data_IF_911675055729
#
_entry.id   IF_911675055729
#
_cell.length_a   1.000
_cell.length_b   1.000
_cell.length_c   1.000
_cell.angle_alpha   90.00
_cell.angle_beta   90.00
_cell.angle_gamma   90.00
#
_symmetry.space_group_name_H-M   'P 1'
#
loop_
_entity.id
_entity.type
_entity.pdbx_description
1 polymer ?
#
# COMPACT_ATOMS: atom_id res chain seq x y z
N UNK A 1 -18.32 -26.25 11.52
CA UNK A 1 -16.49 -24.96 11.84
C UNK A 1 -16.22 -24.52 12.82
N UNK A 2 -16.55 -25.08 13.83
CA UNK A 2 -15.98 -24.93 15.23
C UNK A 2 -16.06 -23.15 15.75
N UNK A 3 -16.96 -22.25 14.61
CA UNK A 3 -16.85 -20.61 15.51
C UNK A 3 -17.99 -20.90 16.51
N UNK A 4 -17.67 -20.23 17.30
CA UNK A 4 -19.01 -19.51 18.37
C UNK A 4 -19.99 -18.22 17.79
N UNK A 5 -19.43 -17.46 16.54
CA UNK A 5 -20.33 -16.87 16.26
C UNK A 5 -20.71 -16.72 15.13
N UNK A 6 -21.86 -16.02 14.34
CA UNK A 6 -21.66 -15.93 13.08
C UNK A 6 -22.56 -14.89 12.77
N UNK A 7 -22.46 -13.97 11.69
CA UNK A 7 -23.37 -13.04 10.79
C UNK A 7 -23.59 -13.20 9.38
N UNK A 8 -24.67 -12.73 8.92
CA UNK A 8 -24.66 -12.61 7.59
C UNK A 8 -25.57 -11.59 7.12
N UNK A 9 -24.92 -11.30 5.90
CA UNK A 9 -25.91 -9.69 5.60
C UNK A 9 -27.42 -10.31 4.85
N UNK A 10 -27.82 -8.99 4.65
CA UNK A 10 -29.47 -9.05 4.43
C UNK A 10 -29.51 -9.97 2.90
N UNK A 11 -28.85 -10.38 2.24
CA UNK A 11 -28.63 -10.92 0.63
C UNK A 11 -28.01 -12.16 1.06
N UNK A 12 -27.33 -12.86 2.16
CA UNK A 12 -26.75 -13.72 2.33
C UNK A 12 -25.24 -13.96 1.25
N UNK A 13 -25.02 -13.02 0.95
CA UNK A 13 -23.44 -13.41 0.31
C UNK A 13 -22.27 -13.35 1.30
N UNK A 14 -22.45 -12.12 2.04
CA UNK A 14 -21.51 -12.19 2.90
C UNK A 14 -21.39 -12.57 4.23
N UNK A 15 -20.92 -14.31 4.77
CA UNK A 15 -20.69 -14.50 5.96
C UNK A 15 -19.50 -14.26 6.65
N UNK A 16 -20.09 -13.88 8.05
CA UNK A 16 -18.84 -13.70 8.68
C UNK A 16 -18.44 -14.03 10.36
N UNK A 17 -17.57 -15.25 10.71
CA UNK A 17 -17.90 -16.15 11.72
C UNK A 17 -16.15 -15.83 12.55
N UNK A 18 -16.60 -16.09 13.57
CA UNK A 18 -15.75 -15.73 14.53
C UNK A 18 -15.77 -15.99 16.26
N UNK A 19 -14.61 -16.22 17.08
CA UNK A 19 -15.03 -17.03 18.65
C UNK A 19 -15.29 -16.02 19.49
N UNK A 20 -15.44 -16.68 20.69
CA UNK A 20 -16.36 -16.33 21.53
C UNK A 20 -15.10 -14.89 22.43
N UNK A 21 -13.52 -15.38 21.83
CA UNK A 21 -12.65 -14.21 22.41
C UNK A 21 -12.76 -13.26 21.92
N UNK A 22 -13.49 -13.02 20.86
CA UNK A 22 -13.32 -11.74 19.91
C UNK A 22 -14.96 -10.88 19.95
N UNK A 23 -14.64 -9.90 20.89
CA UNK A 23 -16.00 -9.23 20.60
C UNK A 23 -16.37 -8.39 19.16
N UNK A 24 -17.45 -8.42 18.64
CA UNK A 24 -17.91 -8.21 17.40
C UNK A 24 -19.26 -7.59 17.72
N UNK A 25 -19.14 -6.00 16.89
CA UNK A 25 -20.77 -5.23 16.57
C UNK A 25 -20.49 -5.20 15.37
N UNK A 26 -21.79 -5.43 14.60
CA UNK A 26 -21.98 -5.16 13.15
C UNK A 26 -22.12 -3.12 13.47
N UNK A 27 -21.72 -2.28 12.67
CA UNK A 27 -22.01 -1.19 12.61
C UNK A 27 -22.76 -0.35 11.28
N UNK A 28 -22.51 -1.22 10.26
CA UNK A 28 -23.26 -0.51 9.26
C UNK A 28 -23.20 -2.09 7.82
N UNK A 29 -24.35 -2.22 7.54
CA UNK A 29 -24.52 -3.21 6.09
C UNK A 29 -24.87 -2.87 4.65
N UNK A 30 -24.81 -3.37 4.21
CA UNK A 30 -25.67 -3.68 2.52
C UNK A 30 -25.61 -4.78 1.74
N UNK A 31 -25.68 -4.67 0.68
CA UNK A 31 -25.51 -5.75 0.22
C UNK A 31 -24.34 -6.12 -0.34
N UNK A 32 -23.29 -5.44 -0.53
CA UNK A 32 -21.97 -5.13 -0.53
C UNK A 32 -20.92 -5.12 0.09
N UNK A 33 -21.51 -4.91 1.13
CA UNK A 33 -20.71 -5.00 2.41
C UNK A 33 -21.48 -4.92 3.77
N UNK A 34 -20.39 -5.37 4.67
CA UNK A 34 -20.57 -5.84 6.33
C UNK A 34 -19.37 -5.21 6.96
N UNK A 35 -19.67 -3.80 7.83
CA UNK A 35 -19.03 -2.92 8.41
C UNK A 35 -18.96 -3.37 10.09
N UNK A 36 -17.88 -3.98 10.64
CA UNK A 36 -17.84 -4.36 11.96
C UNK A 36 -16.94 -3.84 12.60
N UNK A 37 -17.11 -3.54 13.77
CA UNK A 37 -16.53 -3.05 15.06
C UNK A 37 -15.46 -4.53 15.95
N UNK A 38 -14.48 -4.86 15.88
CA UNK A 38 -13.90 -5.68 16.19
C UNK A 38 -12.80 -5.35 18.04
N UNK A 39 -13.43 -6.39 18.93
CA UNK A 39 -12.92 -5.87 19.79
C UNK A 39 -11.77 -6.84 20.11
N UNK A 40 -10.31 -7.01 20.18
CA UNK A 40 -9.80 -8.24 20.69
C UNK A 40 -8.60 -7.55 21.92
N UNK A 41 -8.40 -8.55 22.50
CA UNK A 41 -7.03 -7.91 23.75
C UNK A 41 -7.27 -6.32 24.42
N UNK A 42 -8.28 -5.13 24.19
CA UNK A 42 -8.40 -4.27 24.45
C UNK A 42 -8.21 -2.99 23.47
N UNK A 43 -7.75 -3.64 21.69
CA UNK A 43 -7.72 -3.33 20.60
C UNK A 43 -8.82 -3.42 20.19
N UNK A 44 -9.35 -2.32 19.34
CA UNK A 44 -10.60 -1.60 18.83
C UNK A 44 -9.90 -1.28 17.52
N UNK A 45 -10.23 -2.30 16.42
CA UNK A 45 -10.31 -2.52 15.42
C UNK A 45 -11.87 -2.65 14.02
N UNK A 46 -11.87 -1.39 13.23
CA UNK A 46 -13.18 -1.81 12.18
C UNK A 46 -12.51 -2.17 11.10
N UNK A 47 -13.07 -3.39 10.23
CA UNK A 47 -13.15 -4.74 9.69
C UNK A 47 -14.39 -4.25 8.77
N UNK A 48 -14.18 -3.85 7.48
CA UNK A 48 -15.40 -3.68 6.16
C UNK A 48 -14.61 -5.37 5.58
N UNK A 49 -15.75 -6.04 5.67
CA UNK A 49 -16.22 -6.88 4.46
C UNK A 49 -16.70 -6.55 3.42
N UNK A 50 -16.27 -6.78 1.91
CA UNK A 50 -16.64 -6.66 1.26
C UNK A 50 -16.72 -7.64 -0.04
N UNK A 51 -18.01 -7.91 -0.78
CA UNK A 51 -18.17 -8.69 -1.78
C UNK A 51 -19.00 -8.02 -3.05
N UNK A 52 -18.13 -7.59 -3.83
CA UNK A 52 -18.49 -6.48 -5.03
C UNK A 52 -18.74 -6.77 -6.27
N UNK A 53 -20.35 -6.37 -6.82
CA UNK A 53 -20.90 -6.55 -8.09
C UNK A 53 -19.97 -6.46 -8.94
N UNK A 54 -19.82 -7.40 -9.75
CA UNK A 54 -19.26 -7.49 -11.54
C UNK A 54 -19.12 -6.10 -12.18
N UNK A 55 -20.23 -5.66 -12.21
CA UNK A 55 -20.38 -4.20 -13.30
C UNK A 55 -20.10 -2.98 -12.05
N UNK A 56 -19.77 -2.23 -12.88
CA UNK A 56 -18.75 -1.08 -12.56
C UNK A 56 -19.93 0.26 -11.60
N UNK A 57 -20.88 0.42 -12.29
CA UNK A 57 -21.99 1.57 -12.04
C UNK A 57 -22.32 0.91 -10.60
N UNK A 58 -22.35 -0.42 -10.35
CA UNK A 58 -22.59 -0.35 -8.74
C UNK A 58 -22.18 -0.44 -8.05
N UNK A 59 -20.71 -0.31 -8.06
CA UNK A 59 -19.53 0.18 -7.23
C UNK A 59 -19.16 1.58 -6.62
N UNK A 60 -19.96 2.63 -7.51
CA UNK A 60 -19.88 3.68 -6.71
C UNK A 60 -20.27 4.15 -5.52
N UNK A 61 -21.57 3.59 -5.41
CA UNK A 61 -22.01 3.76 -3.67
C UNK A 61 -21.20 3.14 -2.99
N UNK A 62 -20.73 1.94 -3.04
CA UNK A 62 -19.58 1.15 -2.16
C UNK A 62 -18.80 2.12 -1.92
N UNK A 63 -17.83 2.77 -2.87
CA UNK A 63 -16.37 3.78 -2.86
C UNK A 63 -16.66 4.54 -1.97
N UNK A 64 -18.16 5.29 -2.44
CA UNK A 64 -18.56 6.44 -1.34
C UNK A 64 -18.59 6.42 -0.07
N UNK A 65 -19.41 5.22 -0.15
CA UNK A 65 -19.71 4.95 2.01
C UNK A 65 -18.35 4.00 2.23
N UNK A 66 -17.27 3.48 1.68
CA UNK A 66 -15.94 3.45 2.52
C UNK A 66 -15.24 4.37 3.13
N UNK A 67 -15.46 5.59 1.68
CA UNK A 67 -14.77 6.89 2.44
C UNK A 67 -15.35 7.82 3.27
N UNK A 68 -16.97 7.68 3.54
CA UNK A 68 -17.91 8.20 4.72
C UNK A 68 -17.10 7.64 5.79
N UNK A 69 -17.11 6.07 5.62
CA UNK A 69 -16.48 5.18 7.17
C UNK A 69 -14.93 6.11 7.34
N UNK A 70 -14.07 6.17 6.80
CA UNK A 70 -13.15 6.19 6.82
C UNK A 70 -12.97 8.09 7.63
N UNK A 71 -13.60 8.73 6.92
CA UNK A 71 -14.15 10.02 7.41
C UNK A 71 -14.76 10.13 8.79
N UNK A 72 -15.55 9.30 9.38
CA UNK A 72 -16.08 8.88 10.17
C UNK A 72 -15.81 8.56 11.92
N UNK A 73 -14.50 7.48 11.11
CA UNK A 73 -14.37 6.72 12.13
C UNK A 73 -12.55 7.19 12.14
N UNK A 74 -11.53 7.96 12.98
CA UNK A 74 -10.73 8.18 13.49
C UNK A 74 -9.41 6.10 13.95
N UNK A 75 -10.50 5.19 13.31
CA UNK A 75 -9.65 4.26 14.07
C UNK A 75 -9.33 2.78 12.90
N UNK A 76 -7.88 2.62 12.80
CA UNK A 76 -7.46 1.39 11.75
C UNK A 76 -8.28 1.05 11.24
N UNK A 77 -8.59 1.66 10.30
CA UNK A 77 -9.87 0.54 9.05
C UNK A 77 -8.71 -0.54 8.03
N UNK A 78 -9.57 -1.75 8.02
CA UNK A 78 -9.02 -2.90 7.55
C UNK A 78 -10.97 -3.05 6.46
N UNK A 79 -9.91 -3.18 5.11
CA UNK A 79 -11.01 -3.67 4.38
C UNK A 79 -10.80 -4.99 3.41
N UNK A 80 -10.90 -5.93 3.54
CA UNK A 80 -10.92 -7.13 3.35
C UNK A 80 -12.23 -7.68 2.04
N UNK A 81 -11.75 -9.15 1.23
CA UNK A 81 -12.96 -9.46 0.87
C UNK A 81 -12.61 -9.74 -0.90
N UNK A 82 -13.88 -9.78 -1.29
CA UNK A 82 -13.67 -10.41 -3.19
C UNK A 82 -13.97 -8.37 -3.90
N UNK A 83 -12.91 -8.07 -4.37
CA UNK A 83 -13.08 -6.26 -5.58
C UNK A 83 -13.43 -6.71 -6.29
N UNK A 84 -13.55 -7.84 -7.22
CA UNK A 84 -13.52 -8.06 -8.47
C UNK A 84 -12.95 -7.07 -9.50
N UNK A 85 -11.95 -6.54 -8.78
CA UNK A 85 -10.99 -5.74 -9.12
C UNK A 85 -9.48 -5.99 -9.42
N UNK A 86 -9.32 -6.03 -10.45
CA UNK A 86 -7.49 -5.64 -11.40
C UNK A 86 -7.00 -3.87 -10.96
N UNK A 87 -6.02 -4.29 -9.67
CA UNK A 87 -5.10 -3.14 -9.54
C UNK A 87 -3.61 -2.76 -10.04
N UNK A 88 -3.10 -4.13 -10.81
CA UNK A 88 -2.03 -3.57 -11.85
C UNK A 88 -2.37 -4.84 -12.70
N UNK A 89 -1.84 -4.54 -13.93
CA UNK A 89 -1.78 -5.37 -15.19
C UNK A 89 -1.24 -7.05 -15.04
N UNK A 90 -0.31 -7.21 -13.92
CA UNK A 90 0.15 -8.31 -13.65
C UNK A 90 -0.54 -9.29 -12.60
N UNK A 91 -1.91 -8.74 -12.14
CA UNK A 91 -2.81 -9.45 -11.47
C UNK A 91 -3.29 -10.17 -12.25
N UNK A 92 -3.07 -10.15 -13.40
CA UNK A 92 -3.87 -11.23 -14.69
C UNK A 92 -2.77 -11.80 -15.61
N UNK A 93 -3.49 -13.24 -15.87
CA UNK A 93 -2.33 -14.07 -16.75
C UNK A 93 -3.27 -14.86 -17.70
N UNK A 94 -3.21 -14.53 -18.98
CA UNK A 94 -3.80 -15.16 -19.68
C UNK A 94 -5.28 -14.36 -20.45
N UNK A 95 -5.50 -14.68 -21.32
CA UNK A 95 -6.65 -13.86 -22.18
C UNK A 95 -6.10 -12.74 -23.09
N UNK A 96 -7.26 -11.75 -22.98
CA UNK A 96 -6.90 -10.52 -23.33
C UNK A 96 -6.19 -9.84 -22.57
N UNK A 97 -5.35 -8.60 -22.82
CA UNK A 97 -4.58 -7.86 -21.57
C UNK A 97 -5.90 -7.15 -21.19
N UNK A 98 -5.57 -6.99 -19.35
CA UNK A 98 -6.46 -6.07 -18.98
C UNK A 98 -6.88 -4.90 -19.30
N UNK A 99 -7.62 -4.26 -19.45
CA UNK A 99 -8.14 -2.41 -19.96
C UNK A 99 -8.47 -1.73 -18.35
N UNK A 100 -6.71 -1.19 -18.26
CA UNK A 100 -6.96 -0.20 -16.58
C UNK A 100 -8.21 0.26 -16.63
N UNK A 101 -8.41 1.17 -17.58
CA UNK A 101 -9.98 2.04 -17.48
C UNK A 101 -10.73 1.83 -16.88
N UNK A 102 -11.01 0.12 -16.17
CA UNK A 102 -11.84 -0.04 -15.44
C UNK A 102 -11.76 -0.44 -14.42
N UNK A 103 -10.24 -0.15 -13.60
CA UNK A 103 -10.16 -0.06 -12.74
C UNK A 103 -10.10 1.25 -11.91
N UNK A 104 -9.99 2.27 -12.49
CA UNK A 104 -9.90 3.34 -12.13
C UNK A 104 -10.72 4.30 -11.60
N UNK A 105 -11.52 3.96 -11.01
CA UNK A 105 -12.96 3.97 -9.83
C UNK A 105 -12.94 3.41 -8.80
N UNK A 106 -12.27 2.42 -8.58
CA UNK A 106 -11.16 1.66 -7.81
C UNK A 106 -9.81 2.46 -6.96
N UNK A 107 -9.24 2.30 -8.05
CA UNK A 107 -8.00 3.12 -7.84
C UNK A 107 -7.62 4.67 -6.87
N UNK A 108 -8.89 5.07 -7.48
CA UNK A 108 -9.13 6.54 -6.77
C UNK A 108 -9.70 6.11 -5.48
N UNK A 109 -10.50 5.39 -4.82
CA UNK A 109 -11.22 5.49 -3.82
C UNK A 109 -10.18 4.35 -3.09
N UNK A 110 -9.20 3.85 -3.55
CA UNK A 110 -7.65 3.57 -2.74
C UNK A 110 -6.99 4.92 -1.97
N UNK A 111 -6.86 5.55 -3.63
CA UNK A 111 -6.09 6.94 -2.78
C UNK A 111 -6.59 8.02 -1.77
N UNK A 112 -8.18 8.07 -2.33
CA UNK A 112 -8.74 8.89 -1.43
C UNK A 112 -9.02 8.51 0.11
N UNK A 113 -8.95 7.48 0.27
CA UNK A 113 -9.05 6.85 1.78
C UNK A 113 -7.67 6.64 2.34
N UNK A 114 -6.41 6.65 1.65
CA UNK A 114 -5.17 6.52 2.11
C UNK A 114 -5.04 4.82 2.31
N UNK A 115 -5.40 4.10 1.34
CA UNK A 115 -5.53 2.12 1.70
C UNK A 115 -4.17 1.99 1.24
N UNK A 116 -3.76 1.35 1.70
CA UNK A 116 -2.79 0.52 1.25
C UNK A 116 -2.83 -1.51 1.26
N UNK A 117 -2.42 -1.54 0.06
CA UNK A 117 -2.83 -3.03 -0.10
C UNK A 117 -0.95 -3.60 0.63
N UNK A 118 -1.50 -4.26 1.86
CA UNK A 118 -0.09 -5.21 2.24
C UNK A 118 0.94 -6.12 1.25
N UNK A 119 -0.30 -6.68 0.22
CA UNK A 119 0.26 -7.79 -0.08
C UNK A 119 -0.37 -8.76 0.48
N UNK A 120 -0.03 -10.14 -0.24
CA UNK A 120 0.12 -11.63 0.06
C UNK A 120 1.21 -12.53 0.54
N UNK A 121 1.00 -13.40 0.82
CA UNK A 121 1.57 -14.49 1.11
C UNK A 121 1.22 -15.59 0.26
N UNK A 122 1.98 -16.39 -0.37
CA UNK A 122 1.42 -17.88 -1.39
C UNK A 122 1.00 -17.41 -2.23
N UNK A 123 -0.30 -18.00 -3.17
CA UNK A 123 -0.28 -17.60 -4.20
C UNK A 123 -0.70 -16.67 -4.73
N UNK A 124 -0.45 -15.85 -6.30
CA UNK A 124 -0.37 -15.16 -6.70
C UNK A 124 -1.64 -14.47 -7.31
N UNK A 125 -2.32 -15.81 -7.36
CA UNK A 125 -4.07 -15.64 -7.86
C UNK A 125 -4.69 -16.03 -7.29
N UNK A 126 -6.03 -15.65 -7.32
CA UNK A 126 -7.23 -15.86 -6.27
C UNK A 126 -8.16 -16.34 -7.12
N UNK A 127 -8.32 -15.81 -8.17
CA UNK A 127 -9.35 -16.76 -8.94
C UNK A 127 -8.91 -17.38 -10.09
N UNK A 128 -9.16 -18.31 -11.01
CA UNK A 128 -9.34 -18.98 -11.77
C UNK A 128 -10.12 -19.41 -12.75
N UNK A 129 -10.73 -19.55 -13.86
CA UNK A 129 -11.74 -20.13 -14.64
C UNK A 129 -12.12 -21.73 -14.72
N UNK A 130 -10.43 -22.19 -14.94
CA UNK A 130 -11.12 -23.65 -14.78
C UNK A 130 -10.73 -24.14 -15.83
N UNK A 131 -10.86 -23.48 -17.04
CA UNK A 131 -10.93 -24.00 -18.42
C UNK A 131 -8.95 -24.18 -19.00
N UNK A 132 -8.95 -25.11 -19.85
CA UNK A 132 -7.81 -25.73 -20.59
C UNK A 132 -6.77 -24.70 -20.90
N UNK A 133 -5.69 -25.06 -20.99
CA UNK A 133 -4.38 -24.32 -21.04
C UNK A 133 -4.42 -23.32 -21.88
N UNK A 134 -5.16 -23.32 -23.30
CA UNK A 134 -4.97 -22.48 -24.09
C UNK A 134 -5.96 -21.76 -23.84
N UNK A 135 -6.73 -21.68 -23.04
CA UNK A 135 -7.62 -20.97 -22.41
C UNK A 135 -8.00 -20.47 -21.22
N UNK A 136 -6.94 -20.63 -20.20
CA UNK A 136 -6.78 -20.59 -18.66
C UNK A 136 -6.76 -19.13 -18.79
N UNK A 137 -7.42 -18.24 -17.32
CA UNK A 137 -6.98 -17.07 -17.17
C UNK A 137 -7.21 -17.55 -15.37
N UNK A 138 -6.19 -16.58 -15.51
CA UNK A 138 -6.47 -16.48 -13.70
C UNK A 138 -6.26 -14.88 -13.45
N UNK A 139 -6.82 -14.67 -12.44
CA UNK A 139 -6.71 -13.34 -11.55
C UNK A 139 -6.50 -13.48 -10.20
N UNK A 140 -6.39 -11.90 -9.68
CA UNK A 140 -6.29 -11.38 -8.66
C UNK A 140 -7.13 -10.79 -8.31
N UNK A 141 -8.27 -11.15 -7.14
CA UNK A 141 -9.72 -10.51 -7.14
C UNK A 141 -9.71 -9.86 -5.61
N UNK A 142 -9.03 -11.02 -4.68
CA UNK A 142 -9.71 -10.98 -3.21
C UNK A 142 -7.69 -10.31 -2.43
N UNK A 143 -8.51 -9.11 -2.08
CA UNK A 143 -7.40 -8.35 -1.00
C UNK A 143 -7.80 -7.94 0.09
N UNK A 144 -6.96 -7.40 1.44
CA UNK A 144 -6.86 -6.69 2.17
C UNK A 144 -6.32 -5.32 1.97
N UNK A 145 -7.11 -4.52 2.38
CA UNK A 145 -6.47 -2.70 2.13
C UNK A 145 -6.58 -2.52 3.54
N UNK A 146 -5.54 -1.87 4.07
CA UNK A 146 -5.84 -1.20 5.43
C UNK A 146 -5.28 0.24 5.21
N UNK A 147 -5.62 1.20 5.90
CA UNK A 147 -5.62 2.42 6.45
C UNK A 147 -5.12 2.38 7.85
N UNK A 148 -3.70 2.92 7.42
CA UNK A 148 -2.56 3.02 9.01
C UNK A 148 -2.84 4.36 9.20
N UNK A 149 -4.37 5.30 9.98
CA UNK A 149 -4.32 6.16 10.39
C UNK A 149 -3.44 6.52 11.99
N UNK A 150 -3.50 5.16 12.56
CA UNK A 150 -3.12 4.81 14.23
C UNK A 150 -1.97 5.55 14.87
N UNK A 151 -0.59 5.16 13.69
CA UNK A 151 0.52 5.38 13.90
C UNK A 151 0.72 6.92 13.60
N UNK A 152 0.05 7.60 12.75
CA UNK A 152 0.16 9.04 11.84
C UNK A 152 -0.13 9.88 13.39
N UNK A 153 -1.91 9.81 13.55
CA UNK A 153 -2.72 10.26 14.76
C UNK A 153 -1.84 10.21 15.79
N UNK A 154 -1.07 9.20 16.62
CA UNK A 154 -0.52 9.08 17.81
C UNK A 154 1.02 9.90 18.00
N UNK A 155 0.97 9.75 16.49
CA UNK A 155 2.63 10.67 16.42
C UNK A 155 2.24 12.36 16.93
N UNK A 156 1.35 12.77 15.52
CA UNK A 156 0.32 13.84 15.81
C UNK A 156 -0.05 14.89 16.87
N UNK A 157 -0.93 13.79 17.49
CA UNK A 157 -1.53 14.42 18.90
C UNK A 157 -0.49 14.35 19.50
N UNK A 158 0.80 13.83 20.34
CA UNK A 158 2.10 14.66 20.90
C UNK A 158 1.35 15.91 21.17
N UNK A 159 1.47 16.42 22.51
CA UNK A 159 1.13 17.75 23.09
C UNK A 159 2.73 18.36 22.72
N UNK A 160 2.84 19.24 22.29
CA UNK A 160 4.56 20.62 21.99
C UNK A 160 3.88 22.01 22.47
N UNK A 161 4.91 22.35 23.12
CA UNK A 161 5.27 23.59 23.15
C UNK A 161 5.81 24.65 22.27
N UNK A 162 5.09 25.74 22.28
CA UNK A 162 6.23 26.94 21.63
C UNK A 162 5.05 27.53 20.85
N UNK A 163 5.39 27.93 19.84
CA UNK A 163 4.96 29.01 18.68
C UNK A 163 3.81 28.75 17.39
N UNK A 164 2.79 28.51 16.97
CA UNK A 164 2.13 27.47 16.44
C UNK A 164 3.02 27.48 14.94
N UNK A 165 4.14 28.05 14.35
CA UNK A 165 5.13 27.70 13.18
C UNK A 165 5.80 26.15 14.05
N UNK A 166 6.10 26.75 15.52
CA UNK A 166 7.25 25.77 15.71
C UNK A 166 6.57 24.15 16.09
N UNK A 167 5.33 24.86 16.97
CA UNK A 167 4.33 23.19 17.36
C UNK A 167 4.29 22.32 15.60
N UNK A 168 4.05 22.61 14.78
CA UNK A 168 3.86 22.59 13.46
C UNK A 168 4.76 21.88 12.83
N UNK A 169 6.19 22.61 13.31
CA UNK A 169 7.24 22.02 12.32
C UNK A 169 7.64 20.34 13.51
N UNK A 170 7.63 20.81 14.37
CA UNK A 170 7.88 19.53 15.62
C UNK A 170 6.72 18.28 15.24
N UNK A 171 5.72 18.42 15.44
CA UNK A 171 4.55 17.45 14.84
C UNK A 171 4.97 16.64 13.54
N UNK A 172 5.45 17.94 12.43
CA UNK A 172 5.67 17.16 11.29
C UNK A 172 7.18 16.39 11.86
N UNK A 173 8.20 16.47 12.22
CA UNK A 173 9.14 15.69 12.63
C UNK A 173 8.51 14.77 13.37
N UNK A 174 8.13 14.80 14.61
CA UNK A 174 7.97 13.48 15.20
C UNK A 174 7.07 12.61 14.38
N UNK A 175 5.97 12.83 13.46
CA UNK A 175 5.69 11.87 12.92
C UNK A 175 6.47 11.30 11.51
N UNK A 176 6.95 12.07 11.06
CA UNK A 176 8.02 11.44 10.06
C UNK A 176 9.15 10.55 10.72
N UNK A 177 9.50 10.98 11.94
CA UNK A 177 10.58 9.99 13.06
C UNK A 177 9.58 8.87 12.88
N UNK A 178 8.24 8.68 13.68
CA UNK A 178 7.30 7.29 14.11
C UNK A 178 7.24 6.62 12.49
N UNK A 179 6.73 7.45 11.61
CA UNK A 179 6.60 6.58 10.66
C UNK A 179 8.06 5.84 9.86
N UNK A 180 9.09 6.84 9.90
CA UNK A 180 10.30 6.01 9.73
C UNK A 180 10.64 4.88 10.83
N UNK A 181 10.44 4.81 11.75
CA UNK A 181 10.83 3.89 12.78
C UNK A 181 9.74 2.66 12.84
N UNK A 182 8.56 3.09 12.16
CA UNK A 182 7.48 2.06 11.85
C UNK A 182 7.86 1.21 10.14
N UNK A 183 8.37 2.43 9.79
CA UNK A 183 8.44 1.79 7.91
C UNK A 183 9.98 0.85 8.26
N UNK A 184 10.71 0.84 9.45
CA UNK A 184 11.79 -0.38 9.38
C UNK A 184 11.56 -1.20 10.03
N UNK A 185 10.82 -1.34 11.23
CA UNK A 185 10.23 -2.10 12.22
C UNK A 185 8.90 -3.10 11.48
N UNK A 186 8.46 -2.77 10.26
CA UNK A 186 7.37 -3.48 9.98
C UNK A 186 7.76 -4.17 8.48
N UNK A 187 8.36 -2.92 7.80
CA UNK A 187 8.76 -3.31 6.38
C UNK A 187 10.49 -3.56 6.07
N UNK A 188 10.77 -3.69 6.75
CA UNK A 188 12.69 -3.50 6.83
C UNK A 188 13.12 -2.93 6.12
N UNK A 189 14.46 -3.14 5.71
CA UNK A 189 15.34 -2.89 4.18
C UNK A 189 15.08 -3.69 3.64
N UNK A 190 14.46 -2.95 2.68
CA UNK A 190 13.85 -3.65 0.96
C UNK A 190 15.20 -3.91 0.46
N UNK A 191 15.95 -3.32 0.50
CA UNK A 191 16.98 -2.92 -0.59
C UNK A 191 17.87 -4.26 -0.48
N UNK A 192 18.60 -4.54 1.09
CA UNK A 192 18.94 -5.79 1.95
C UNK A 192 18.05 -7.19 1.56
N UNK A 193 17.02 -6.98 1.64
CA UNK A 193 16.18 -7.70 1.00
C UNK A 193 16.13 -8.66 -0.19
N UNK A 194 16.08 -7.92 -1.52
CA UNK A 194 16.90 -7.65 -2.90
C UNK A 194 18.08 -8.53 -2.58
N UNK A 195 19.10 -7.84 -2.02
CA UNK A 195 20.39 -8.22 -2.10
C UNK A 195 20.59 -10.23 -1.84
N UNK A 196 19.79 -10.13 -0.18
CA UNK A 196 19.38 -11.80 0.45
C UNK A 196 19.26 -12.49 -0.48
N UNK A 197 18.03 -12.03 -0.91
CA UNK A 197 17.39 -13.17 -1.95
C UNK A 197 18.13 -13.96 -3.45
N UNK A 198 18.81 -12.40 -3.73
CA UNK A 198 19.88 -12.83 -5.03
C UNK A 198 21.02 -13.69 -4.66
N UNK A 199 21.62 -13.57 -3.67
CA UNK A 199 22.77 -14.44 -2.78
C UNK A 199 21.88 -15.80 -2.79
N UNK A 200 20.62 -15.94 -2.10
CA UNK A 200 20.16 -16.89 -2.11
C UNK A 200 19.84 -17.65 -3.36
N UNK A 201 19.72 -16.97 -4.36
CA UNK A 201 19.02 -17.54 -5.48
C UNK A 201 20.41 -18.25 -6.07
N UNK A 202 21.66 -17.64 -6.19
CA UNK A 202 23.25 -18.18 -6.55
C UNK A 202 23.12 -19.35 -5.87
N UNK A 203 23.22 -19.15 -4.78
CA UNK A 203 23.55 -20.38 -3.94
C UNK A 203 23.19 -21.93 -4.32
N UNK A 204 21.13 -21.67 -4.46
CA UNK A 204 20.68 -22.82 -5.31
C UNK A 204 21.02 -22.97 -6.71
N UNK A 205 21.34 -22.32 -7.25
CA UNK A 205 21.50 -22.45 -8.77
C UNK A 205 22.91 -23.63 -8.82
N UNK A 206 24.08 -22.84 -7.93
CA UNK A 206 25.24 -23.72 -7.62
C UNK A 206 25.06 -24.93 -7.17
N UNK A 207 23.77 -25.32 -6.31
CA UNK A 207 23.52 -26.47 -5.79
C UNK A 207 22.65 -27.83 -7.22
N UNK A 208 22.40 -26.91 -7.82
CA UNK A 208 21.29 -27.60 -9.16
C UNK A 208 22.66 -27.97 -9.89
N UNK A 209 23.84 -27.03 -10.15
CA UNK A 209 24.77 -27.22 -11.36
C UNK A 209 25.25 -28.68 -10.94
N UNK A 210 25.76 -28.95 -9.29
CA UNK A 210 26.48 -30.23 -8.58
C UNK A 210 25.33 -31.43 -8.33
N UNK A 211 23.94 -31.24 -8.29
CA UNK A 211 22.86 -32.28 -7.99
C UNK A 211 21.72 -31.65 -8.48
N UNK A 212 21.20 -32.17 -9.42
CA UNK A 212 20.08 -31.80 -10.14
C UNK A 212 18.80 -32.60 -10.32
N UNK A 213 18.63 -32.73 -8.72
CA UNK A 213 17.21 -33.67 -8.08
C UNK A 213 15.90 -32.42 -8.40
N UNK A 214 14.70 -33.13 -8.41
CA UNK A 214 13.85 -32.42 -8.76
C UNK A 214 13.12 -31.58 -7.11
N UNK A 215 13.43 -32.36 -5.75
CA UNK A 215 13.40 -31.24 -4.91
C UNK A 215 14.09 -29.70 -5.33
N UNK A 216 15.62 -29.44 -6.00
CA UNK A 216 16.39 -28.72 -5.47
C UNK A 216 15.88 -27.66 -6.86
N UNK A 217 14.93 -28.67 -7.83
CA UNK A 217 14.36 -27.43 -8.81
C UNK A 217 13.29 -26.93 -8.39
N UNK A 218 12.49 -27.37 -7.43
CA UNK A 218 11.57 -26.97 -6.36
C UNK A 218 11.64 -25.86 -5.73
N UNK A 219 13.01 -25.79 -4.78
CA UNK A 219 13.78 -24.94 -4.07
C UNK A 219 13.92 -23.67 -5.21
N UNK A 220 14.40 -23.70 -5.77
CA UNK A 220 15.32 -22.97 -6.92
C UNK A 220 14.11 -22.06 -6.95
N UNK A 221 13.01 -22.62 -8.10
CA UNK A 221 11.65 -21.84 -8.33
C UNK A 221 10.98 -20.87 -7.48
N UNK A 222 11.06 -21.43 -6.17
CA UNK A 222 10.55 -20.85 -5.01
C UNK A 222 11.28 -19.77 -4.46
N UNK A 223 12.53 -20.16 -4.50
CA UNK A 223 13.10 -19.19 -4.21
C UNK A 223 13.32 -17.56 -5.61
N UNK A 224 13.24 -18.09 -6.79
CA UNK A 224 13.33 -17.00 -7.86
C UNK A 224 11.89 -16.03 -7.69
N UNK A 225 11.05 -17.27 -7.02
CA UNK A 225 8.94 -16.25 -6.78
C UNK A 225 9.44 -15.87 -5.72
N UNK A 226 10.28 -15.53 -4.97
CA UNK A 226 10.39 -14.83 -4.05
C UNK A 226 11.33 -13.47 -4.44
N UNK A 227 12.53 -13.29 -5.62
CA UNK A 227 13.16 -12.78 -5.29
C UNK A 227 12.46 -11.69 -6.46
N UNK A 228 11.55 -12.42 -7.24
CA UNK A 228 10.86 -11.61 -8.28
C UNK A 228 9.75 -10.57 -7.30
N UNK A 229 9.09 -10.60 -6.39
CA UNK A 229 8.84 -10.42 -5.35
C UNK A 229 9.33 -9.51 -4.62
N UNK A 230 10.59 -9.39 -4.53
CA UNK A 230 11.15 -8.40 -3.73
C UNK A 230 11.54 -7.43 -4.53
N UNK A 231 11.69 -7.76 -5.91
CA UNK A 231 12.20 -6.70 -6.95
C UNK A 231 10.57 -5.50 -7.56
N UNK A 232 9.29 -6.22 -7.32
CA UNK A 232 8.36 -5.71 -7.32
C UNK A 232 8.14 -4.93 -6.29
N UNK A 233 8.33 -5.01 -4.79
CA UNK A 233 8.20 -4.10 -3.79
C UNK A 233 9.28 -3.07 -4.08
N UNK A 234 10.64 -3.39 -4.20
CA UNK A 234 11.57 -2.17 -4.60
C UNK A 234 11.02 -1.21 -6.14
N UNK A 235 10.61 -1.75 -6.72
CA UNK A 235 10.01 -1.00 -7.88
C UNK A 235 8.59 -0.11 -7.58
N UNK A 236 8.03 -0.69 -6.74
CA UNK A 236 6.84 0.33 -6.15
C UNK A 236 7.50 0.97 -5.22
N UNK A 237 8.40 1.07 -4.52
CA UNK A 237 9.29 2.05 -3.43
C UNK A 237 9.57 3.09 -4.71
N UNK A 238 10.00 2.84 -5.89
CA UNK A 238 10.90 3.68 -6.37
C UNK A 238 9.70 4.55 -7.12
N UNK A 239 8.46 4.00 -7.71
CA UNK A 239 7.55 4.40 -8.35
C UNK A 239 6.73 5.87 -7.47
N UNK A 240 6.36 5.43 -6.59
CA UNK A 240 5.98 5.79 -4.99
C UNK A 240 6.54 7.29 -5.02
N UNK A 241 7.80 6.75 -4.95
CA UNK A 241 9.17 7.98 -4.67
C UNK A 241 9.34 8.96 -5.46
N UNK A 242 9.36 8.71 -6.81
CA UNK A 242 9.78 9.17 -8.56
C UNK A 242 8.43 10.03 -8.79
N UNK A 243 7.31 9.91 -7.85
CA UNK A 243 5.61 10.70 -7.85
C UNK A 243 5.34 10.55 -9.43
N UNK A 244 5.45 9.68 -10.21
CA UNK A 244 4.97 9.68 -11.71
C UNK A 244 3.85 8.60 -11.61
N UNK A 245 2.46 9.58 -12.17
CA UNK A 245 1.18 9.17 -11.97
C UNK A 245 0.71 8.05 -12.61
N UNK A 246 1.12 7.39 -13.79
CA UNK A 246 0.77 7.07 -15.10
C UNK A 246 1.88 6.65 -15.66
N UNK A 247 2.45 5.17 -15.66
CA UNK A 247 3.72 4.72 -16.87
C UNK A 247 2.49 3.78 -17.95
N UNK A 248 3.26 3.62 -19.32
CA UNK A 248 3.10 2.30 -19.87
C UNK A 248 4.20 1.90 -20.31
N UNK A 249 4.78 0.75 -19.86
CA UNK A 249 5.28 -0.21 -20.08
C UNK A 249 6.81 0.34 -20.61
N UNK A 250 7.84 -0.85 -19.76
CA UNK A 250 8.57 -1.33 -20.40
C UNK A 250 10.18 -0.70 -19.93
N UNK A 251 10.72 -1.21 -18.53
CA UNK A 251 11.95 -1.84 -18.75
C UNK A 251 12.00 -1.74 -17.11
N UNK A 252 12.61 -2.89 -16.40
CA UNK A 252 12.73 -3.29 -14.89
C UNK A 252 13.84 -2.61 -14.76
N UNK A 253 13.52 -2.26 -13.32
CA UNK A 253 14.71 -1.03 -12.71
C UNK A 253 15.60 -0.19 -13.29
N UNK A 254 14.83 1.00 -12.17
CA UNK A 254 16.59 2.08 -11.68
C UNK A 254 16.46 3.22 -12.39
N UNK A 255 17.27 3.02 -14.12
CA UNK A 255 17.71 4.29 -14.45
C UNK A 255 16.92 5.38 -14.59
N UNK A 256 15.43 5.81 -14.99
CA UNK A 256 14.50 6.43 -15.36
C UNK A 256 14.13 6.74 -13.85
N UNK A 257 13.88 5.73 -13.11
CA UNK A 257 13.34 6.49 -11.65
C UNK A 257 14.33 7.82 -11.32
N UNK A 258 15.92 7.15 -11.10
CA UNK A 258 17.10 8.02 -10.40
C UNK A 258 16.85 9.11 -11.01
N UNK A 259 16.92 9.10 -12.64
CA UNK A 259 16.99 10.50 -13.69
C UNK A 259 16.11 11.10 -13.19
N UNK A 260 14.79 11.00 -12.62
CA UNK A 260 13.02 12.11 -12.33
C UNK A 260 13.58 12.37 -10.92
N UNK A 261 14.03 11.26 -10.40
CA UNK A 261 14.28 11.93 -8.44
C UNK A 261 15.02 12.68 -8.69
N UNK A 262 16.52 12.61 -9.54
CA UNK A 262 17.56 13.62 -9.31
C UNK A 262 17.41 14.69 -9.92
N UNK A 263 16.39 14.52 -11.05
CA UNK A 263 15.89 15.92 -12.01
C UNK A 263 15.10 16.72 -10.79
N UNK A 264 13.95 16.05 -10.04
CA UNK A 264 13.05 17.05 -9.22
C UNK A 264 13.69 17.27 -7.94
N UNK A 265 15.04 16.58 -7.32
CA UNK A 265 16.05 16.96 -6.11
C UNK A 265 16.99 18.41 -6.84
N UNK A 266 17.10 18.35 -8.09
CA UNK A 266 18.36 19.75 -9.16
C UNK A 266 16.53 20.84 -8.92
N UNK A 267 15.51 20.85 -9.53
CA UNK A 267 14.90 21.24 -9.48
C UNK A 267 13.80 22.20 -8.40
N UNK A 268 13.91 20.93 -7.18
CA UNK A 268 12.98 21.41 -5.97
C UNK A 268 14.01 22.01 -4.68
N UNK A 269 15.76 22.04 -5.47
CA UNK A 269 16.69 22.73 -4.47
C UNK A 269 16.62 24.24 -5.06
N UNK A 270 16.59 25.08 -3.58
CA UNK A 270 16.69 26.17 -3.54
C UNK A 270 18.00 26.78 -3.87
N UNK A 271 18.82 26.74 -5.05
CA UNK A 271 19.89 27.96 -5.50
C UNK A 271 19.91 29.24 -4.60
N UNK A 272 18.95 29.81 -4.97
CA UNK A 272 18.98 31.69 -4.78
C UNK A 272 17.62 32.26 -4.42
N UNK A 273 17.57 33.01 -3.47
CA UNK A 273 16.57 33.57 -2.72
C UNK A 273 16.76 35.19 -3.45
N UNK A 274 15.48 36.39 -3.75
CA UNK A 274 16.01 37.43 -3.93
C UNK A 274 15.31 37.81 -2.91
N UNK A 275 16.45 38.34 -2.09
CA UNK A 275 15.86 39.41 -0.64
C UNK A 275 15.03 40.45 -0.92
N UNK A 276 15.04 41.18 0.17
CA UNK A 276 14.43 42.51 0.29
C UNK A 276 15.08 43.82 -0.67
N UNK A 277 16.34 43.61 -0.98
CA UNK A 277 17.01 44.90 -1.57
C UNK A 277 17.02 44.35 -2.75
N UNK A 278 16.39 43.26 -3.28
CA UNK A 278 16.00 43.14 -5.05
C UNK A 278 17.49 42.46 -5.65
N UNK A 279 18.43 41.97 -4.44
CA UNK A 279 19.59 41.26 -4.69
C UNK A 279 19.36 40.04 -4.44
N UNK A 280 20.28 38.67 -5.42
CA UNK A 280 20.22 37.30 -5.57
C UNK A 280 21.12 36.93 -4.62
N UNK A 281 20.88 36.34 -3.72
CA UNK A 281 21.23 35.35 -2.57
C UNK A 281 21.49 34.04 -3.10
N UNK A 282 22.79 33.14 -3.07
CA UNK A 282 23.52 32.27 -3.36
C UNK A 282 23.76 31.35 -2.30
N UNK A 283 23.81 29.85 -1.82
CA UNK A 283 24.46 29.68 -0.83
C UNK A 283 23.47 29.37 0.64
N UNK A 284 23.24 28.39 0.80
CA UNK A 284 22.05 27.81 1.83
C UNK A 284 22.62 28.47 3.16
N UNK A 285 23.80 28.73 3.63
CA UNK A 285 23.80 29.42 4.95
C UNK A 285 23.61 30.76 4.94
N UNK A 286 23.68 31.72 3.58
CA UNK A 286 23.21 33.05 3.97
C UNK A 286 21.41 33.04 3.10
N UNK A 287 21.25 31.70 2.45
CA UNK A 287 19.61 31.65 2.29
C UNK A 287 18.69 31.68 3.64
N UNK A 288 19.42 30.80 4.49
CA UNK A 288 18.66 30.79 5.84
C UNK A 288 18.77 31.91 6.97
N UNK A 289 19.30 32.31 6.79
CA UNK A 289 19.89 34.11 7.26
C UNK A 289 18.84 35.09 6.94
N UNK A 290 18.55 35.17 5.43
CA UNK A 290 17.42 35.95 5.24
C UNK A 290 16.37 35.40 5.39
N UNK A 291 16.06 34.30 5.32
CA UNK A 291 14.61 33.69 5.51
C UNK A 291 14.72 33.76 6.82
N UNK A 292 15.62 33.68 8.30
CA UNK A 292 15.06 34.06 9.59
C UNK A 292 14.93 35.57 9.22
N UNK A 293 15.45 37.07 8.79
CA UNK A 293 15.44 38.16 8.77
C UNK A 293 14.21 38.13 8.40
N UNK A 294 13.62 37.97 7.11
CA UNK A 294 12.75 38.10 6.91
C UNK A 294 11.07 37.98 7.85
N UNK A 295 11.45 36.55 8.46
CA UNK A 295 10.10 35.89 9.26
C UNK A 295 10.46 37.13 10.71
N UNK A 296 11.22 37.41 11.15
CA UNK A 296 11.39 38.27 12.54
C UNK A 296 11.18 39.41 12.03
N UNK A 297 10.48 40.12 11.09
CA UNK A 297 9.46 41.08 11.43
C UNK A 297 7.77 41.02 11.76
#
# INVERSE_FOLDING_TARGET
>A
MGFANAYSNSNCQILIFWDEAVDCRVVEESEQKVTCSFNWMGTNILITFVYVKCIADFRKDLWENVKNISDRYSLSQYIAGDFDCIVDPVEKQGGSPHRMSKSLSFLQCIMDCDLIDPGYSGSTFTWCNGWQVDKRVWKRLDRILVNMSEPVERAWNVEVQGSPMWRFHLKLKNTCKKLSEWSRSSIGNIFEKVIKMEEKVRELEEKIINDNTDMNRGELNHANSLLIRAYKKEESFWKQKSGVKWFVQGEVNSRFFHSIIKGRKKRLSLKKIRGNDGNWIEGEEEIAKESVFYFQK
#
